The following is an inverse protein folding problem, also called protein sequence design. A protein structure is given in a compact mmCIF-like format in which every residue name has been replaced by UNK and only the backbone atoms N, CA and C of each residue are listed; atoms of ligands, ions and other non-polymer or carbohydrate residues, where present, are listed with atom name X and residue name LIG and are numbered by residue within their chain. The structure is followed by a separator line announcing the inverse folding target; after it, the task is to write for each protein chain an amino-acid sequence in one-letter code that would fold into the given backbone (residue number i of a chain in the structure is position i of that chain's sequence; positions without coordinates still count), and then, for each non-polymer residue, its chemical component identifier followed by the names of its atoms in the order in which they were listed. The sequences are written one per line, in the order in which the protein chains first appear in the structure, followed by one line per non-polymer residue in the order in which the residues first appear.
data_IF_517025865113
#
_entry.id   IF_517025865113
#
_cell.length_a   1.000
_cell.length_b   1.000
_cell.length_c   1.000
_cell.angle_alpha   90.00
_cell.angle_beta   90.00
_cell.angle_gamma   90.00
#
_symmetry.space_group_name_H-M   'P 1'
#
loop_
_entity.id
_entity.type
_entity.pdbx_description
1 polymer ?
#
# COMPACT_ATOMS: atom_id res chain seq x y z
N UNK A 1 23.41 -16.27 -11.22
CA UNK A 1 22.52 -15.70 -12.14
C UNK A 1 23.74 -14.36 -12.47
N UNK A 2 24.27 -13.92 -13.65
CA UNK A 2 25.43 -13.37 -13.88
C UNK A 2 24.86 -11.87 -14.14
N UNK A 3 25.05 -10.85 -13.63
CA UNK A 3 24.60 -9.68 -14.29
C UNK A 3 25.15 -8.67 -14.98
N UNK A 4 24.12 -8.43 -16.28
CA UNK A 4 24.55 -7.60 -17.40
C UNK A 4 24.77 -6.14 -16.90
N UNK A 5 25.33 -5.57 -18.00
CA UNK A 5 26.30 -4.22 -17.57
C UNK A 5 24.89 -2.86 -17.66
N UNK A 6 23.72 -3.36 -17.83
CA UNK A 6 22.27 -2.45 -17.93
C UNK A 6 21.58 -3.02 -16.46
N UNK A 7 22.17 -4.12 -15.84
CA UNK A 7 21.00 -4.26 -15.07
C UNK A 7 21.31 -4.39 -13.16
N UNK A 8 20.79 -4.63 -12.63
CA UNK A 8 21.13 -4.28 -11.04
C UNK A 8 21.00 -5.89 -10.08
N UNK A 9 21.76 -6.47 -9.98
CA UNK A 9 21.19 -7.81 -9.52
C UNK A 9 20.83 -7.61 -7.90
N UNK A 10 19.32 -8.51 -7.40
CA UNK A 10 19.14 -8.09 -5.89
C UNK A 10 19.46 -9.63 -5.27
N UNK A 11 19.93 -9.90 -4.24
CA UNK A 11 19.84 -10.40 -3.07
C UNK A 11 18.40 -10.53 -2.44
N UNK A 12 17.36 -11.32 -2.84
CA UNK A 12 16.08 -11.30 -2.44
C UNK A 12 15.85 -11.93 -0.75
N UNK A 13 15.60 -10.97 -0.33
CA UNK A 13 15.48 -11.37 1.26
C UNK A 13 14.05 -12.18 1.47
N UNK A 14 12.93 -11.78 1.31
CA UNK A 14 11.50 -12.01 1.16
C UNK A 14 10.44 -11.49 0.12
N UNK A 15 9.69 -12.12 -0.28
CA UNK A 15 9.00 -12.02 -1.25
C UNK A 15 7.61 -11.66 -1.04
N UNK A 16 6.43 -10.74 -1.25
CA UNK A 16 5.14 -9.96 -1.06
C UNK A 16 4.70 -10.36 -2.05
N UNK A 17 3.91 -11.60 -2.35
CA UNK A 17 3.19 -12.49 -3.35
C UNK A 17 1.53 -11.81 -3.22
N UNK A 18 1.11 -10.90 -3.86
CA UNK A 18 -0.40 -10.39 -4.29
C UNK A 18 -1.16 -11.39 -3.52
N UNK A 19 -2.06 -10.23 -3.32
CA UNK A 19 -3.02 -11.24 -2.60
C UNK A 19 -4.22 -12.44 -3.33
N UNK A 20 -4.50 -11.55 -4.53
CA UNK A 20 -5.20 -12.70 -6.00
C UNK A 20 -4.80 -14.07 -5.83
N UNK A 21 -3.25 -13.68 -6.06
CA UNK A 21 -1.88 -14.48 -6.55
C UNK A 21 -2.13 -15.64 -5.19
N UNK A 22 -1.99 -15.61 -4.40
CA UNK A 22 -1.35 -16.49 -3.18
C UNK A 22 -2.96 -17.38 -2.79
N UNK A 23 -3.86 -16.30 -2.97
CA UNK A 23 -5.08 -17.14 -2.22
C UNK A 23 -5.66 -18.16 -3.23
N UNK A 24 -5.36 -17.88 -4.62
CA UNK A 24 -6.14 -18.87 -5.29
C UNK A 24 -5.18 -19.81 -5.78
N UNK A 25 -3.72 -19.89 -6.07
CA UNK A 25 -2.13 -20.98 -5.27
C UNK A 25 -2.87 -21.92 -4.44
N UNK A 26 -2.90 -21.10 -3.19
CA UNK A 26 -3.32 -21.89 -1.74
C UNK A 26 -4.94 -22.41 -1.54
N UNK A 27 -5.75 -22.15 -2.59
CA UNK A 27 -7.21 -23.24 -2.39
C UNK A 27 -6.86 -23.99 -3.41
N UNK A 28 -6.17 -23.57 -4.93
CA UNK A 28 -5.44 -24.93 -5.61
C UNK A 28 -4.64 -25.94 -5.02
N UNK A 29 -4.31 -25.47 -3.58
CA UNK A 29 -3.95 -26.38 -2.77
C UNK A 29 -4.04 -27.25 -1.56
N UNK A 30 -5.62 -26.90 -1.90
CA UNK A 30 -6.12 -27.44 -0.75
C UNK A 30 -5.91 -27.11 0.67
N UNK A 31 -5.14 -25.46 1.05
CA UNK A 31 -4.73 -24.97 2.17
C UNK A 31 -3.27 -25.60 2.88
N UNK A 32 -2.63 -26.65 2.30
CA UNK A 32 -1.58 -27.16 2.43
C UNK A 32 -0.35 -25.99 1.95
N UNK A 33 0.45 -25.45 2.89
CA UNK A 33 1.60 -24.83 2.84
C UNK A 33 2.55 -25.15 1.84
N UNK A 34 3.19 -26.48 1.84
CA UNK A 34 4.26 -27.27 1.53
C UNK A 34 4.09 -27.42 0.06
N UNK A 35 2.87 -28.12 -0.07
CA UNK A 35 1.95 -27.74 -1.70
C UNK A 35 1.87 -26.17 -2.37
N UNK A 36 1.75 -25.42 -1.46
CA UNK A 36 1.72 -24.06 -2.20
C UNK A 36 3.13 -23.46 -2.14
N UNK A 37 3.94 -23.42 -1.44
CA UNK A 37 5.04 -23.52 -1.86
C UNK A 37 6.18 -24.16 -2.79
N UNK A 38 5.60 -25.58 -3.18
CA UNK A 38 6.05 -26.01 -4.07
C UNK A 38 5.48 -25.42 -5.67
N UNK A 39 4.04 -24.99 -5.59
CA UNK A 39 3.13 -24.74 -6.47
C UNK A 39 3.88 -23.22 -7.10
N UNK A 40 4.10 -22.32 -6.03
CA UNK A 40 5.35 -21.46 -6.24
C UNK A 40 6.68 -21.51 -7.09
N UNK A 41 7.23 -22.56 -6.77
CA UNK A 41 8.74 -22.87 -7.09
C UNK A 41 8.48 -22.93 -8.64
N UNK A 42 7.69 -24.02 -9.04
CA UNK A 42 7.39 -24.49 -10.24
C UNK A 42 6.87 -23.25 -11.71
N UNK A 43 5.92 -22.41 -11.02
CA UNK A 43 5.67 -21.21 -11.35
C UNK A 43 6.58 -20.28 -11.90
N UNK A 44 7.74 -20.61 -10.75
CA UNK A 44 8.89 -19.56 -11.23
C UNK A 44 10.63 -20.41 -11.96
N UNK A 45 9.97 -21.86 -11.91
CA UNK A 45 11.07 -22.37 -12.57
C UNK A 45 10.32 -22.37 -13.90
N UNK A 46 9.23 -22.62 -14.02
CA UNK A 46 8.86 -22.99 -15.72
C UNK A 46 8.82 -20.98 -16.06
N UNK A 47 8.39 -20.19 -15.37
CA UNK A 47 8.41 -18.99 -15.40
C UNK A 47 9.33 -17.92 -16.14
N UNK A 48 10.80 -18.47 -15.17
CA UNK A 48 11.75 -17.22 -15.24
C UNK A 48 11.35 -16.08 -13.87
N UNK A 49 10.01 -16.13 -13.56
CA UNK A 49 9.35 -14.83 -12.65
C UNK A 49 8.07 -15.60 -12.00
N UNK A 50 7.82 -14.74 -11.24
CA UNK A 50 6.69 -15.01 -10.41
C UNK A 50 5.40 -14.07 -10.74
N UNK A 51 5.05 -14.92 -12.12
CA UNK A 51 3.35 -14.53 -12.26
C UNK A 51 2.84 -15.80 -12.62
N UNK A 52 1.61 -15.21 -11.92
CA UNK A 52 0.48 -16.62 -10.98
C UNK A 52 -0.01 -16.42 -12.76
N UNK A 53 -0.43 -17.99 -13.73
CA UNK A 53 -0.85 -17.84 -15.13
C UNK A 53 -2.20 -17.41 -14.54
N UNK A 54 -2.87 -17.80 -13.39
CA UNK A 54 -4.52 -17.56 -13.57
C UNK A 54 -4.81 -16.07 -13.53
N UNK A 55 -4.40 -15.23 -12.43
CA UNK A 55 -4.51 -14.13 -11.99
C UNK A 55 -3.77 -12.89 -13.00
N UNK A 56 -2.35 -13.35 -13.46
CA UNK A 56 -1.51 -12.84 -14.11
C UNK A 56 -1.00 -11.74 -12.87
N UNK A 57 -1.24 -11.61 -12.02
CA UNK A 57 -0.32 -11.36 -11.08
C UNK A 57 1.30 -11.59 -10.41
N UNK A 58 1.80 -10.91 -9.89
CA UNK A 58 3.04 -11.48 -9.10
C UNK A 58 3.17 -11.10 -7.65
N UNK A 59 3.44 -9.75 -7.25
CA UNK A 59 4.04 -9.21 -6.12
C UNK A 59 5.12 -7.93 -6.23
N UNK A 60 5.94 -7.88 -4.65
CA UNK A 60 6.98 -7.29 -4.99
C UNK A 60 8.02 -8.10 -4.12
N UNK A 61 8.96 -7.80 -3.92
CA UNK A 61 10.20 -8.19 -3.42
C UNK A 61 10.78 -7.17 -2.19
N UNK A 62 11.82 -7.70 -1.19
CA UNK A 62 12.55 -7.00 -0.32
C UNK A 62 13.65 -7.78 -0.79
N UNK A 63 14.73 -6.74 -0.44
CA UNK A 63 16.25 -7.70 -0.84
C UNK A 63 17.30 -6.70 -0.40
N UNK A 64 18.76 -6.87 -0.79
CA UNK A 64 19.48 -6.23 -0.90
C UNK A 64 20.27 -6.38 -2.45
N UNK A 65 20.85 -4.55 -2.82
CA UNK A 65 21.65 -4.77 -3.96
C UNK A 65 22.75 -5.57 -3.85
N UNK A 66 23.12 -6.50 -4.64
CA UNK A 66 24.69 -7.26 -4.47
C UNK A 66 25.29 -6.78 -5.79
N UNK A 67 24.86 -6.41 -6.74
CA UNK A 67 25.60 -6.21 -7.84
C UNK A 67 25.09 -4.93 -8.70
N UNK A 68 25.45 -4.29 -9.43
CA UNK A 68 25.08 -2.89 -10.21
C UNK A 68 25.86 -3.13 -11.35
N UNK A 69 25.54 -3.03 -12.66
CA UNK A 69 25.89 -3.04 -13.88
C UNK A 69 26.66 -1.93 -14.10
N UNK A 70 27.89 -1.72 -14.98
CA UNK A 70 28.55 -0.86 -15.23
C UNK A 70 27.67 0.27 -15.55
N UNK A 71 26.88 0.20 -16.78
CA UNK A 71 26.15 1.13 -17.50
C UNK A 71 25.18 2.45 -16.70
N UNK A 72 25.19 1.25 -15.25
CA UNK A 72 23.85 1.94 -14.63
C UNK A 72 24.97 2.64 -12.98
N UNK A 73 27.01 2.19 -13.34
CA UNK A 73 27.19 3.09 -11.96
C UNK A 73 27.44 4.57 -12.46
N UNK A 74 26.88 5.30 -11.10
CA UNK A 74 26.89 6.74 -10.96
C UNK A 74 25.72 7.33 -11.84
N UNK A 75 24.95 6.88 -12.36
CA UNK A 75 23.80 7.38 -12.93
C UNK A 75 22.10 6.89 -12.72
N UNK A 76 22.69 6.13 -11.28
CA UNK A 76 21.55 6.04 -9.81
C UNK A 76 21.97 6.17 -8.45
N UNK A 77 20.91 6.42 -7.67
CA UNK A 77 21.02 6.84 -6.68
C UNK A 77 20.95 5.29 -5.55
N UNK A 78 21.84 4.54 -6.23
CA UNK A 78 21.88 3.19 -5.40
C UNK A 78 23.37 2.25 -5.12
N UNK A 79 23.24 1.90 -3.70
CA UNK A 79 24.91 1.39 -3.93
C UNK A 79 24.98 -0.18 -3.42
N UNK A 80 25.79 -0.86 -3.87
CA UNK A 80 25.81 -2.55 -3.42
C UNK A 80 25.57 -1.82 -1.58
N UNK A 81 25.14 -3.52 -0.95
CA UNK A 81 24.41 -3.68 -0.13
C UNK A 81 23.42 -2.70 0.57
N UNK A 82 22.58 -2.09 -0.60
CA UNK A 82 21.67 -0.90 0.14
C UNK A 82 20.18 -1.92 0.15
N UNK A 83 19.25 -1.91 1.02
CA UNK A 83 18.01 -2.76 1.14
C UNK A 83 17.15 -1.83 0.48
N UNK A 84 16.70 -2.76 -0.57
CA UNK A 84 15.47 -2.36 -1.09
C UNK A 84 14.58 -3.03 -1.15
N UNK A 85 12.87 -2.63 -2.09
CA UNK A 85 11.79 -3.06 -2.04
C UNK A 85 11.17 -2.90 -3.35
N UNK A 86 10.94 -3.99 -4.29
CA UNK A 86 10.37 -3.45 -5.88
C UNK A 86 9.31 -3.02 -5.86
N UNK A 87 9.23 -1.59 -6.37
CA UNK A 87 7.68 -1.07 -6.51
C UNK A 87 7.27 -1.95 -7.78
N UNK A 88 7.92 -2.31 -8.54
CA UNK A 88 7.82 -3.13 -10.22
C UNK A 88 7.51 -4.33 -9.50
N UNK A 89 6.52 -5.00 -10.21
CA UNK A 89 5.94 -6.05 -9.88
C UNK A 89 6.80 -7.19 -10.34
N UNK A 90 6.75 -8.56 -9.40
CA UNK A 90 7.82 -9.43 -9.71
C UNK A 90 6.79 -10.33 -11.31
N UNK A 91 6.01 -9.83 -12.05
CA UNK A 91 5.57 -10.23 -13.17
C UNK A 91 6.49 -9.88 -14.44
N UNK A 92 7.40 -8.72 -14.19
CA UNK A 92 8.05 -8.30 -14.77
C UNK A 92 9.36 -8.63 -14.64
N UNK A 93 9.85 -8.74 -13.26
CA UNK A 93 10.98 -9.13 -12.79
C UNK A 93 11.58 -10.42 -12.81
N UNK A 94 12.55 -10.59 -13.91
CA UNK A 94 13.40 -12.35 -13.59
C UNK A 94 13.58 -12.57 -12.12
N UNK A 95 13.66 -13.66 -11.82
CA UNK A 95 13.65 -14.43 -10.08
C UNK A 95 13.94 -15.72 -10.21
N UNK A 96 14.79 -16.07 -9.86
CA UNK A 96 15.54 -17.47 -9.50
C UNK A 96 15.21 -17.33 -7.70
N UNK A 97 14.34 -18.56 -7.12
CA UNK A 97 13.60 -18.73 -5.93
C UNK A 97 15.00 -20.34 -5.76
N UNK A 98 15.54 -20.67 -4.93
CA UNK A 98 16.64 -21.41 -4.41
C UNK A 98 15.88 -22.66 -3.45
N UNK A 99 15.08 -22.16 -2.39
CA UNK A 99 14.24 -22.04 -1.41
C UNK A 99 13.32 -21.51 -1.01
N UNK A 100 11.93 -21.66 -0.29
CA UNK A 100 11.38 -21.56 0.32
C UNK A 100 11.51 -22.26 1.69
N UNK A 101 11.44 -21.29 2.97
CA UNK A 101 12.26 -21.36 4.21
C UNK A 101 10.51 -21.68 4.90
N UNK A 102 9.98 -20.95 4.82
CA UNK A 102 8.47 -20.24 5.15
C UNK A 102 7.63 -19.62 4.62
N UNK A 103 5.97 -19.97 4.68
CA UNK A 103 5.39 -19.15 4.02
C UNK A 103 4.54 -18.54 5.44
N UNK A 104 4.30 -17.58 5.36
CA UNK A 104 3.57 -16.70 6.14
C UNK A 104 1.93 -16.41 5.85
N UNK A 105 1.27 -17.62 5.86
CA UNK A 105 -0.11 -16.97 5.24
C UNK A 105 -0.80 -16.16 6.34
N UNK A 106 -0.39 -15.27 7.29
CA UNK A 106 -0.87 -15.36 8.46
C UNK A 106 -1.15 -13.58 8.47
N UNK A 107 -2.04 -13.15 8.05
CA UNK A 107 -2.20 -11.85 7.35
C UNK A 107 -2.72 -10.84 8.80
N UNK A 108 -1.41 -9.76 8.86
CA UNK A 108 -1.57 -8.96 9.49
C UNK A 108 -2.72 -7.43 9.66
N UNK A 109 -2.81 -7.99 7.86
CA UNK A 109 -4.02 -7.10 7.86
C UNK A 109 -5.01 -7.17 6.69
N UNK A 110 -6.35 -7.30 6.99
CA UNK A 110 -7.28 -7.11 5.82
C UNK A 110 -7.45 -6.13 4.64
N UNK A 111 -8.58 -6.28 3.90
CA UNK A 111 -8.91 -5.14 3.33
C UNK A 111 -10.63 -5.81 2.95
N UNK A 112 -11.69 -4.61 3.55
CA UNK A 112 -12.94 -5.23 4.02
C UNK A 112 -13.40 -4.35 2.59
N UNK A 113 -14.53 -4.63 1.50
CA UNK A 113 -14.80 -3.53 0.38
C UNK A 113 -16.19 -3.78 1.36
N UNK A 114 -16.60 -2.60 1.45
CA UNK A 114 -17.81 -1.74 2.30
C UNK A 114 -18.53 -1.34 1.15
N UNK A 115 -18.48 -0.67 0.14
CA UNK A 115 -19.24 0.07 -0.22
C UNK A 115 -19.06 0.24 -1.71
N UNK A 116 -19.78 0.22 -3.17
CA UNK A 116 -19.08 0.31 -4.31
C UNK A 116 -19.19 2.08 -4.68
N UNK A 117 -19.71 2.83 -3.78
CA UNK A 117 -20.10 4.17 -4.19
C UNK A 117 -19.37 4.98 -3.40
N UNK A 118 -19.36 6.27 -4.70
CA UNK A 118 -17.87 7.14 -4.18
C UNK A 118 -18.81 8.58 -4.11
N UNK A 119 -18.46 9.47 -3.99
CA UNK A 119 -19.06 10.70 -4.23
C UNK A 119 -18.70 11.75 -5.01
N UNK A 120 -17.31 11.08 -5.73
CA UNK A 120 -16.64 11.21 -7.22
C UNK A 120 -15.86 9.99 -7.44
N UNK A 121 -16.20 9.96 -8.84
CA UNK A 121 -15.21 8.56 -9.46
C UNK A 121 -14.27 9.19 -9.94
N UNK A 122 -13.16 8.70 -9.47
CA UNK A 122 -11.89 9.04 -9.88
C UNK A 122 -10.92 8.61 -11.04
N UNK A 123 -11.03 9.15 -12.14
CA UNK A 123 -10.29 9.36 -13.61
C UNK A 123 -9.13 8.30 -13.46
N UNK A 124 -8.60 8.28 -12.43
CA UNK A 124 -7.34 7.16 -12.49
C UNK A 124 -7.50 5.85 -11.12
N UNK A 125 -8.56 5.72 -10.94
CA UNK A 125 -9.46 4.87 -10.19
C UNK A 125 -8.73 3.16 -10.29
N UNK A 126 -7.89 2.54 -9.54
CA UNK A 126 -7.63 1.74 -9.93
C UNK A 126 -8.27 0.44 -9.14
N UNK A 127 -9.45 0.84 -9.08
CA UNK A 127 -10.99 -0.28 -8.57
C UNK A 127 -11.68 -0.07 -9.45
N UNK A 128 -11.58 0.76 -10.87
CA UNK A 128 -12.72 0.59 -11.73
C UNK A 128 -13.54 -0.54 -12.01
N UNK A 129 -13.04 -1.06 -11.80
CA UNK A 129 -13.56 -2.57 -12.08
C UNK A 129 -14.96 -2.99 -11.43
N UNK A 130 -14.56 -1.79 -10.33
CA UNK A 130 -15.53 -2.27 -9.08
C UNK A 130 -16.53 -1.19 -8.54
N UNK A 131 -15.58 -0.11 -8.45
CA UNK A 131 -16.35 1.03 -8.16
C UNK A 131 -17.44 1.75 -8.92
N UNK A 132 -18.46 2.14 -8.75
CA UNK A 132 -19.82 2.35 -9.42
C UNK A 132 -20.34 1.78 -10.29
N UNK A 133 -20.29 0.47 -9.76
CA UNK A 133 -20.92 -0.36 -10.80
C UNK A 133 -22.32 -0.57 -10.76
N UNK A 134 -22.68 -0.37 -9.46
CA UNK A 134 -24.30 -0.26 -9.24
C UNK A 134 -23.89 1.17 -8.19
N UNK A 135 -23.46 1.72 -7.48
CA UNK A 135 -23.29 2.83 -6.86
C UNK A 135 -23.92 2.65 -5.83
N UNK A 136 -23.97 1.45 -4.84
CA UNK A 136 -24.51 1.45 -3.44
C UNK A 136 -23.50 0.32 -3.12
N UNK A 137 -23.99 0.39 -1.62
CA UNK A 137 -23.37 -0.13 -0.10
C UNK A 137 -23.51 -1.80 -0.52
N UNK A 138 -22.31 -2.65 -0.06
CA UNK A 138 -22.75 -3.76 -0.15
C UNK A 138 -24.15 -4.80 0.85
N UNK A 139 -23.86 -5.50 0.71
CA UNK A 139 -25.30 -6.38 1.26
C UNK A 139 -25.11 -6.30 2.79
N UNK A 140 -26.00 -5.99 3.69
CA UNK A 140 -25.23 -6.64 4.99
C UNK A 140 -25.00 -7.92 5.33
N UNK A 141 -25.20 -9.13 4.49
CA UNK A 141 -25.04 -10.05 4.79
C UNK A 141 -23.32 -10.50 4.23
N UNK A 142 -23.33 -9.98 3.35
CA UNK A 142 -21.81 -9.95 2.56
C UNK A 142 -20.90 -9.37 4.03
N UNK A 143 -21.14 -7.86 4.07
CA UNK A 143 -20.09 -7.49 5.52
C UNK A 143 -20.24 -8.60 6.71
N UNK A 144 -21.46 -8.76 7.23
CA UNK A 144 -21.33 -10.03 8.15
C UNK A 144 -20.52 -11.10 8.29
N UNK A 145 -20.52 -12.02 6.63
CA UNK A 145 -19.44 -12.76 6.17
C UNK A 145 -17.86 -12.47 6.47
N UNK A 146 -17.98 -11.45 5.69
CA UNK A 146 -16.65 -10.64 6.23
C UNK A 146 -16.14 -10.32 7.67
N UNK A 147 -16.94 -9.98 8.43
CA UNK A 147 -17.02 -10.07 9.57
C UNK A 147 -16.38 -11.41 10.02
N UNK A 148 -17.13 -11.99 10.27
CA UNK A 148 -17.34 -13.60 10.94
C UNK A 148 -16.05 -14.35 10.39
N UNK A 149 -15.36 -14.13 9.05
CA UNK A 149 -13.72 -14.33 8.33
C UNK A 149 -13.25 -13.98 9.27
N UNK A 150 -13.51 -12.54 9.60
CA UNK A 150 -12.07 -11.68 10.34
C UNK A 150 -11.61 -12.78 12.03
N UNK A 151 -13.29 -13.00 12.69
CA UNK A 151 -13.73 -13.59 13.73
C UNK A 151 -12.94 -14.66 14.04
N UNK A 152 -12.78 -15.84 12.69
CA UNK A 152 -12.31 -16.84 13.05
C UNK A 152 -10.78 -16.98 12.50
N UNK A 153 -9.96 -15.82 12.04
CA UNK A 153 -8.78 -15.55 11.30
C UNK A 153 -7.86 -14.57 12.76
N UNK A 154 -7.36 -15.41 13.74
CA UNK A 154 -6.84 -14.83 14.83
C UNK A 154 -5.55 -14.05 14.44
N UNK A 155 -4.90 -14.35 13.44
CA UNK A 155 -3.85 -13.61 13.29
C UNK A 155 -4.32 -11.87 12.55
N UNK A 156 -5.38 -11.87 11.73
CA UNK A 156 -5.58 -10.29 11.71
C UNK A 156 -5.85 -9.56 12.46
N UNK A 157 -5.09 -8.20 13.30
CA UNK A 157 -4.43 -7.17 13.77
C UNK A 157 -5.06 -5.75 12.85
N UNK A 158 -5.13 -5.69 11.70
CA UNK A 158 -5.06 -4.41 11.18
C UNK A 158 -6.68 -4.80 10.27
N UNK A 159 -7.72 -3.81 10.27
CA UNK A 159 -8.87 -3.92 8.98
C UNK A 159 -8.66 -2.85 8.82
N UNK A 160 -8.41 -2.71 7.21
CA UNK A 160 -8.49 -1.67 6.21
C UNK A 160 -10.14 -1.78 5.80
N UNK A 161 -11.06 -0.80 6.08
CA UNK A 161 -12.29 -0.28 5.28
C UNK A 161 -12.15 0.60 4.28
N UNK A 162 -12.52 -0.17 2.95
CA UNK A 162 -12.53 0.47 1.87
C UNK A 162 -13.92 0.58 0.95
N UNK A 163 -13.11 0.68 -0.30
CA UNK A 163 -14.41 0.51 -1.26
C UNK A 163 -14.30 1.15 -2.55
N UNK A 164 -15.29 1.83 -2.86
CA UNK A 164 -15.36 2.86 -3.28
C UNK A 164 -14.63 4.03 -2.45
N UNK A 165 -15.23 4.80 -1.72
CA UNK A 165 -15.40 5.32 -0.59
C UNK A 165 -16.24 5.26 1.07
N UNK A 166 -15.47 4.96 1.73
CA UNK A 166 -16.20 4.06 3.39
C UNK A 166 -17.01 5.38 4.01
N UNK A 167 -16.65 6.82 3.45
CA UNK A 167 -17.65 7.38 4.30
C UNK A 167 -18.82 8.08 3.72
N UNK A 168 -19.27 7.12 2.67
CA UNK A 168 -20.18 7.30 1.78
C UNK A 168 -21.45 6.53 2.69
N UNK A 169 -20.65 5.94 3.14
CA UNK A 169 -21.86 4.83 4.08
C UNK A 169 -22.50 5.99 5.06
N UNK A 170 -23.98 5.91 5.53
CA UNK A 170 -24.53 6.27 6.74
C UNK A 170 -23.56 5.75 7.89
N UNK A 171 -24.11 7.12 9.05
CA UNK A 171 -23.70 7.18 10.13
C UNK A 171 -23.39 5.79 10.79
N UNK A 172 -24.83 5.28 10.95
CA UNK A 172 -25.55 4.28 11.56
C UNK A 172 -24.75 3.08 10.64
N UNK A 173 -24.34 2.57 9.81
CA UNK A 173 -24.20 1.65 9.08
C UNK A 173 -22.58 1.78 9.32
N UNK A 174 -21.85 2.40 9.22
CA UNK A 174 -20.81 2.64 9.84
C UNK A 174 -20.33 2.19 11.09
N UNK A 175 -20.93 3.00 12.06
CA UNK A 175 -20.96 2.56 13.50
C UNK A 175 -21.27 0.77 13.46
N UNK A 176 -22.34 0.24 12.55
CA UNK A 176 -22.40 -1.37 13.12
C UNK A 176 -20.91 -1.88 12.46
N UNK A 177 -20.46 -1.49 11.63
CA UNK A 177 -19.34 -2.25 10.86
C UNK A 177 -17.90 -1.54 12.37
N UNK A 178 -17.71 -0.90 12.69
CA UNK A 178 -16.82 -0.32 13.68
C UNK A 178 -16.92 -0.96 14.76
N UNK A 179 -18.56 -1.13 15.11
CA UNK A 179 -18.66 -1.55 17.05
C UNK A 179 -18.25 -3.21 16.60
N UNK A 180 -18.91 -3.75 15.69
CA UNK A 180 -18.72 -5.02 15.24
C UNK A 180 -17.74 -5.69 15.02
N UNK A 181 -16.89 -5.06 14.52
CA UNK A 181 -15.05 -5.10 14.66
C UNK A 181 -14.54 -4.61 15.98
N UNK A 182 -15.22 -3.99 16.31
CA UNK A 182 -14.30 -4.20 18.13
C UNK A 182 -14.45 -5.11 19.17
N UNK A 183 -15.76 -5.78 18.72
CA UNK A 183 -16.18 -6.92 19.82
C UNK A 183 -15.31 -7.99 19.11
N UNK A 184 -13.99 -8.27 18.12
CA UNK A 184 -13.24 -9.27 18.05
C UNK A 184 -11.73 -8.44 19.03
N UNK A 185 -11.37 -9.53 19.72
CA UNK A 185 -10.52 -9.10 20.23
C UNK A 185 -9.28 -8.68 19.85
N UNK A 186 -9.10 -9.71 19.17
CA UNK A 186 -7.43 -9.62 18.04
C UNK A 186 -7.37 -8.48 17.44
N UNK A 187 -8.85 -7.48 17.17
CA UNK A 187 -8.55 -6.52 16.30
C UNK A 187 -8.22 -5.11 16.61
N UNK A 188 -6.57 -4.97 16.42
CA UNK A 188 -6.14 -3.66 17.57
C UNK A 188 -6.68 -2.27 16.52
N UNK A 189 -6.08 -2.47 15.43
CA UNK A 189 -6.62 -1.08 14.26
C UNK A 189 -7.46 -1.05 12.99
N UNK A 190 -8.36 -0.17 13.39
CA UNK A 190 -9.31 -0.22 12.21
C UNK A 190 -8.80 1.07 11.29
N UNK A 191 -8.79 0.92 10.17
CA UNK A 191 -8.08 1.94 8.75
C UNK A 191 -9.80 1.90 8.42
N UNK A 192 -9.95 3.64 7.84
CA UNK A 192 -10.64 3.62 6.83
C UNK A 192 -10.02 4.53 5.48
N UNK A 193 -9.94 4.19 4.25
CA UNK A 193 -9.66 4.55 3.07
C UNK A 193 -10.95 5.54 2.59
N UNK A 194 -11.05 6.85 2.28
CA UNK A 194 -11.65 7.78 2.16
C UNK A 194 -11.04 8.99 1.70
N UNK A 195 -11.70 9.48 0.32
CA UNK A 195 -11.09 10.46 -0.36
C UNK A 195 -12.57 11.63 -0.36
N UNK A 196 -13.28 11.13 0.66
CA UNK A 196 -14.72 12.32 1.27
C UNK A 196 -13.87 13.50 1.65
N UNK A 197 -13.15 13.83 2.61
CA UNK A 197 -12.58 15.02 2.97
C UNK A 197 -12.00 15.93 2.05
N UNK A 198 -11.18 15.35 0.82
CA UNK A 198 -11.04 16.70 -0.29
C UNK A 198 -12.26 16.82 -1.14
N UNK A 199 -13.02 15.69 -1.65
CA UNK A 199 -14.52 16.06 -2.63
C UNK A 199 -15.52 16.16 -2.05
N UNK A 200 -15.90 15.86 -0.79
CA UNK A 200 -17.00 16.07 0.04
C UNK A 200 -17.00 16.05 1.25
N UNK A 201 -16.03 17.16 1.71
CA UNK A 201 -15.54 17.84 2.88
C UNK A 201 -16.87 18.05 4.03
N UNK A 202 -18.17 18.45 3.67
CA UNK A 202 -19.21 18.09 4.11
C UNK A 202 -19.65 16.89 5.05
N UNK A 203 -19.38 16.29 4.63
CA UNK A 203 -19.74 14.38 5.22
C UNK A 203 -19.04 14.87 6.94
N UNK A 204 -17.89 15.56 6.72
CA UNK A 204 -17.56 15.06 7.95
C UNK A 204 -17.64 15.87 9.18
N UNK A 205 -18.72 15.59 10.07
CA UNK A 205 -20.01 16.37 10.71
C UNK A 205 -19.39 16.17 11.81
N UNK A 206 -19.69 16.94 13.06
CA UNK A 206 -19.38 16.65 14.16
C UNK A 206 -19.92 15.37 15.32
N UNK A 207 -21.05 15.05 14.33
CA UNK A 207 -21.47 13.67 14.77
C UNK A 207 -21.00 12.32 14.37
N UNK A 208 -20.18 12.48 12.81
CA UNK A 208 -19.44 11.69 12.46
C UNK A 208 -18.20 11.63 13.38
N UNK A 209 -17.73 12.68 13.73
CA UNK A 209 -16.52 12.59 14.22
C UNK A 209 -16.62 12.31 15.82
N UNK A 210 -17.61 12.65 16.22
CA UNK A 210 -18.20 11.98 17.96
C UNK A 210 -18.17 10.33 18.15
N UNK A 211 -19.03 9.97 16.74
CA UNK A 211 -19.02 8.15 16.79
C UNK A 211 -17.37 7.54 16.46
N UNK A 212 -16.53 8.33 15.69
CA UNK A 212 -15.13 7.33 15.67
C UNK A 212 -14.68 8.00 16.83
N UNK A 213 -14.55 8.97 17.68
CA UNK A 213 -14.20 8.78 18.85
C UNK A 213 -14.16 7.85 19.92
N UNK A 214 -15.31 7.17 19.81
CA UNK A 214 -15.91 6.06 20.78
C UNK A 214 -14.73 4.61 20.29
N UNK A 215 -14.35 4.59 19.39
CA UNK A 215 -13.73 3.47 18.87
C UNK A 215 -12.71 3.37 18.85
N UNK A 216 -11.65 4.33 19.00
CA UNK A 216 -9.99 4.47 18.92
C UNK A 216 -9.37 3.28 19.48
N UNK A 217 -8.45 2.79 18.75
CA UNK A 217 -7.91 3.45 18.03
C UNK A 217 -8.35 3.47 16.51
N UNK A 218 -8.73 4.18 15.60
CA UNK A 218 -9.05 4.46 14.57
C UNK A 218 -8.10 5.31 13.51
N UNK A 219 -7.58 5.30 12.73
CA UNK A 219 -7.08 5.92 11.32
C UNK A 219 -7.41 5.88 9.83
N UNK A 220 -7.12 7.30 9.39
CA UNK A 220 -7.79 7.44 7.96
C UNK A 220 -7.22 7.93 6.97
N UNK A 221 -7.09 7.35 5.97
CA UNK A 221 -5.99 7.62 5.01
C UNK A 221 -7.03 8.05 4.08
N UNK A 222 -6.75 9.66 3.31
CA UNK A 222 -7.10 10.27 2.56
C UNK A 222 -6.03 10.16 1.39
N UNK A 223 -7.18 11.04 0.36
CA UNK A 223 -6.24 10.93 -1.30
C UNK A 223 -5.98 12.54 -1.86
N UNK A 224 -5.42 13.67 -1.31
CA UNK A 224 -5.22 14.27 -2.23
C UNK A 224 -4.01 14.25 -2.80
N UNK A 225 -4.06 15.02 -4.13
CA UNK A 225 -3.07 14.65 -5.20
C UNK A 225 -2.63 16.04 -5.68
N UNK A 226 -3.53 17.06 -5.29
CA UNK A 226 -2.92 18.74 -5.84
C UNK A 226 -3.05 19.33 -4.72
N UNK A 227 -1.97 20.53 -4.40
CA UNK A 227 -2.44 21.86 -3.49
C UNK A 227 -3.39 22.37 -3.58
N UNK A 228 -3.81 22.80 -4.94
CA UNK A 228 -5.58 23.20 -4.97
C UNK A 228 -6.61 22.27 -4.75
N UNK A 229 -6.51 21.03 -3.98
CA UNK A 229 -7.23 20.71 -3.30
C UNK A 229 -7.33 21.05 -1.82
N UNK A 230 -6.41 21.38 -1.14
CA UNK A 230 -6.35 21.92 0.05
C UNK A 230 -7.18 22.94 0.08
N UNK A 231 -8.38 22.87 0.12
CA UNK A 231 -9.32 24.00 0.27
C UNK A 231 -9.67 24.14 1.70
N UNK A 232 -9.97 25.56 2.26
CA UNK A 232 -10.63 25.92 3.59
C UNK A 232 -11.23 24.60 4.08
N UNK A 233 -12.62 24.42 3.14
CA UNK A 233 -13.49 23.16 3.96
C UNK A 233 -12.45 21.73 4.04
N UNK A 234 -11.77 21.71 3.45
CA UNK A 234 -10.84 20.55 3.21
C UNK A 234 -10.01 20.38 4.46
N UNK A 235 -9.31 21.65 4.65
CA UNK A 235 -8.75 21.95 6.01
C UNK A 235 -9.54 21.76 7.20
N UNK A 236 -10.66 22.40 7.37
CA UNK A 236 -11.40 22.39 8.16
C UNK A 236 -11.95 20.77 8.77
N UNK A 237 -12.37 20.05 7.70
CA UNK A 237 -13.04 18.48 7.74
C UNK A 237 -11.75 17.93 8.32
N UNK A 238 -10.62 17.83 7.84
CA UNK A 238 -8.96 17.39 8.74
C UNK A 238 -8.62 17.87 9.49
N UNK A 239 -9.33 18.94 10.35
CA UNK A 239 -8.87 19.67 11.06
C UNK A 239 -9.83 18.83 12.40
N UNK A 240 -11.19 18.76 12.22
CA UNK A 240 -12.24 18.10 13.10
C UNK A 240 -12.09 16.88 13.51
N UNK A 241 -11.33 15.92 12.40
CA UNK A 241 -10.90 14.74 12.05
C UNK A 241 -9.43 14.33 13.20
N UNK A 242 -8.48 15.37 12.86
CA UNK A 242 -7.27 15.45 13.81
C UNK A 242 -7.75 15.54 15.32
N UNK A 243 -8.68 16.36 15.31
CA UNK A 243 -8.62 16.73 17.03
C UNK A 243 -10.22 15.90 17.71
N UNK A 244 -10.69 15.26 16.71
CA UNK A 244 -11.38 13.73 17.06
C UNK A 244 -10.04 12.41 17.71
N UNK A 245 -8.95 12.65 17.07
CA UNK A 245 -8.18 11.88 17.70
C UNK A 245 -7.94 10.95 16.65
N UNK A 246 -8.31 11.34 15.57
CA UNK A 246 -8.05 10.32 14.25
C UNK A 246 -6.69 10.35 14.02
N UNK A 247 -5.53 9.96 13.97
CA UNK A 247 -4.61 10.37 13.02
C UNK A 247 -4.61 10.29 11.30
N UNK A 248 -4.70 10.95 10.64
CA UNK A 248 -5.04 11.67 9.39
C UNK A 248 -3.26 10.92 8.18
N UNK A 249 -3.41 10.19 6.88
CA UNK A 249 -2.50 9.84 6.40
C UNK A 249 -2.97 10.54 4.83
N UNK A 250 -1.59 10.50 4.18
CA UNK A 250 -2.56 10.99 2.56
C UNK A 250 -1.62 10.27 2.12
N UNK A 251 -2.27 9.61 0.68
CA UNK A 251 -2.24 8.23 -0.21
C UNK A 251 -2.27 9.15 -1.46
N UNK A 252 -1.25 9.91 -2.58
CA UNK A 252 -1.14 10.57 -3.67
C UNK A 252 -0.95 9.40 -4.82
N UNK A 253 -1.43 9.74 -5.85
CA UNK A 253 -1.31 8.85 -7.07
C UNK A 253 -0.37 10.17 -7.82
N UNK A 254 1.00 9.87 -8.37
CA UNK A 254 1.53 10.27 -9.51
C UNK A 254 0.72 10.34 -10.68
N UNK A 255 0.65 11.65 -11.20
CA UNK A 255 -0.56 11.55 -12.57
C UNK A 255 0.15 12.37 -13.20
N UNK A 256 0.53 12.06 -14.35
CA UNK A 256 1.06 13.17 -15.75
C UNK A 256 0.07 14.13 -15.92
N UNK A 257 0.74 15.09 -15.85
CA UNK A 257 -0.03 16.89 -16.22
C UNK A 257 -0.92 17.16 -14.94
N UNK A 258 -0.74 16.75 -13.66
CA UNK A 258 -1.45 16.70 -12.41
C UNK A 258 -0.48 17.23 -11.11
N UNK A 259 0.52 16.20 -10.88
CA UNK A 259 1.24 16.26 -10.03
C UNK A 259 2.87 15.63 -10.16
N UNK A 260 2.71 15.39 -11.25
CA UNK A 260 4.32 14.69 -11.72
C UNK A 260 5.43 15.71 -11.82
N UNK A 261 5.57 16.72 -11.18
CA UNK A 261 6.07 17.51 -10.94
C UNK A 261 6.83 17.74 -9.13
N UNK A 262 7.85 17.59 -9.30
CA UNK A 262 8.62 17.74 -7.94
C UNK A 262 7.82 19.89 -6.73
N UNK A 263 7.95 20.48 -7.69
CA UNK A 263 7.86 21.14 -6.98
C UNK A 263 5.73 21.61 -6.76
N UNK A 264 5.09 21.15 -7.31
CA UNK A 264 3.82 20.80 -7.00
C UNK A 264 3.92 19.69 -5.83
N UNK A 265 4.58 18.83 -5.84
CA UNK A 265 4.95 17.84 -4.88
C UNK A 265 5.14 18.12 -3.26
N UNK A 266 6.08 19.16 -3.55
CA UNK A 266 7.02 19.76 -2.42
C UNK A 266 5.85 20.75 -1.29
N UNK A 267 5.06 21.33 -2.59
CA UNK A 267 4.25 22.07 -1.92
C UNK A 267 3.22 21.73 -1.23
N UNK A 268 2.42 20.42 -1.93
CA UNK A 268 1.19 19.64 -1.28
C UNK A 268 2.30 19.08 -0.10
N UNK A 269 2.86 18.14 -0.28
CA UNK A 269 3.42 17.77 1.22
C UNK A 269 3.53 19.27 2.35
N UNK A 270 4.09 19.47 1.87
CA UNK A 270 3.51 20.96 2.86
C UNK A 270 3.02 21.38 3.28
N UNK A 271 1.82 21.62 2.64
CA UNK A 271 0.21 22.08 2.96
C UNK A 271 -0.28 21.29 3.48
N UNK A 272 -0.30 19.72 3.34
CA UNK A 272 -0.68 18.50 4.10
C UNK A 272 -0.64 18.64 5.98
N UNK A 273 1.06 18.78 5.35
CA UNK A 273 1.93 19.17 6.96
C UNK A 273 0.76 19.65 8.02
N UNK A 274 1.08 21.11 7.03
CA UNK A 274 0.02 22.32 7.85
C UNK A 274 -1.72 21.72 8.41
N UNK A 275 -2.09 21.12 7.55
CA UNK A 275 -3.33 20.41 8.01
C UNK A 275 -3.68 19.42 8.66
N UNK A 276 -2.35 18.91 9.60
CA UNK A 276 -1.88 17.70 10.33
C UNK A 276 -2.58 16.16 9.79
N UNK A 277 -2.50 15.96 8.57
CA UNK A 277 -2.14 15.10 8.02
C UNK A 277 -1.10 14.43 6.71
N UNK A 278 -0.66 13.28 7.74
CA UNK A 278 0.71 12.83 7.41
C UNK A 278 1.26 11.95 5.90
N UNK A 279 2.01 12.82 5.17
CA UNK A 279 1.91 12.08 4.04
C UNK A 279 2.54 10.48 4.10
N UNK A 280 1.82 10.02 3.64
CA UNK A 280 1.72 8.39 4.08
C UNK A 280 2.57 6.94 2.53
N UNK A 281 2.20 7.63 1.09
CA UNK A 281 2.13 7.15 0.53
C UNK A 281 1.85 7.43 -1.10
N UNK A 282 3.30 7.38 -1.99
CA UNK A 282 2.75 7.77 -3.37
C UNK A 282 2.83 6.58 -4.13
N UNK A 283 2.18 6.12 -4.71
CA UNK A 283 1.61 5.18 -5.68
C UNK A 283 1.59 5.67 -7.10
N UNK A 284 2.26 5.21 -8.26
CA UNK A 284 2.23 5.04 -10.00
C UNK A 284 1.35 4.56 -10.14
N UNK A 285 0.81 5.16 -11.05
CA UNK A 285 -0.54 3.99 -12.13
C UNK A 285 -0.29 4.78 -13.58
N UNK A 286 -0.08 3.50 -14.26
CA UNK A 286 0.07 3.29 -15.62
C UNK A 286 1.61 3.05 -15.82
N UNK A 287 1.72 1.96 -16.93
CA UNK A 287 3.33 1.69 -17.48
C UNK A 287 3.29 2.30 -18.60
N UNK A 288 4.70 3.19 -19.19
CA UNK A 288 4.79 3.42 -20.59
C UNK A 288 4.99 4.95 -20.09
N UNK A 289 6.26 5.26 -19.81
CA UNK A 289 7.06 5.89 -19.80
C UNK A 289 8.56 5.90 -19.37
N UNK A 290 9.05 4.98 -20.83
CA UNK A 290 11.08 5.29 -21.12
C UNK A 290 11.15 6.71 -20.90
N UNK A 291 11.29 7.30 -19.94
CA UNK A 291 11.98 8.47 -19.73
C UNK A 291 13.38 8.24 -20.76
N UNK A 292 13.58 9.13 -21.90
CA UNK A 292 14.49 9.46 -22.37
C UNK A 292 15.07 10.40 -21.46
N UNK A 293 15.97 10.07 -20.67
CA UNK A 293 16.56 11.42 -19.70
C UNK A 293 17.03 12.33 -20.91
N UNK A 294 16.43 13.24 -21.56
CA UNK A 294 17.14 14.67 -22.53
C UNK A 294 17.76 15.35 -22.07
N UNK A 295 19.33 15.57 -21.97
CA UNK A 295 19.83 16.85 -22.03
C UNK A 295 19.81 17.52 -20.94
N UNK A 296 20.63 17.99 -19.98
CA UNK A 296 20.25 18.62 -19.26
C UNK A 296 20.18 20.66 -19.37
N UNK A 297 19.95 21.29 -19.11
CA UNK A 297 20.72 22.87 -19.39
C UNK A 297 21.15 22.81 -17.33
N UNK A 298 22.34 22.73 -17.80
CA UNK A 298 23.31 23.65 -16.04
C UNK A 298 23.13 25.16 -16.42
N UNK A 299 22.37 25.44 -15.42
CA UNK A 299 22.40 26.90 -15.00
C UNK A 299 23.24 27.17 -13.32
N UNK A 300 24.68 27.20 -13.74
CA UNK A 300 25.35 27.09 -12.35
C UNK A 300 24.84 28.72 -11.67
N UNK A 301 24.21 28.72 -10.83
CA UNK A 301 24.24 29.86 -9.55
C UNK A 301 25.11 29.41 -8.42
N UNK A 302 25.77 29.22 -7.94
CA UNK A 302 26.26 29.06 -6.28
C UNK A 302 25.45 30.38 -5.66
N UNK A 303 25.50 29.79 -4.50
CA UNK A 303 25.08 30.77 -3.40
C UNK A 303 25.31 29.39 -2.30
N UNK A 304 26.09 29.78 -1.26
CA UNK A 304 26.20 29.26 -0.03
C UNK A 304 25.05 29.80 0.58
N UNK A 305 24.72 29.03 1.83
CA UNK A 305 24.71 29.71 3.26
C UNK A 305 23.14 29.24 3.72
N UNK A 306 22.52 28.68 3.87
CA UNK A 306 21.17 28.91 5.44
C UNK A 306 21.74 27.53 6.47
N UNK A 307 22.31 27.14 6.59
CA UNK A 307 22.43 26.00 7.91
C UNK A 307 22.16 26.60 8.94
N UNK A 308 21.42 26.22 10.40
CA UNK A 308 21.04 26.43 11.39
C UNK A 308 19.60 26.09 12.16
N UNK A 309 19.65 26.14 13.49
CA UNK A 309 20.50 24.58 14.55
C UNK A 309 19.17 23.65 14.85
N UNK A 310 19.80 22.30 15.77
CA UNK A 310 19.71 21.49 16.28
C UNK A 310 18.65 21.51 16.87
N UNK A 311 17.72 20.30 17.38
CA UNK A 311 17.94 19.21 18.06
C UNK A 311 16.85 18.10 17.98
N UNK A 312 17.91 16.68 18.18
CA UNK A 312 18.52 16.36 18.94
C UNK A 312 17.16 15.22 19.31
N UNK A 313 17.53 13.43 19.93
CA UNK A 313 18.43 12.74 19.76
C UNK A 313 17.57 11.50 19.49
N UNK A 314 18.38 10.61 18.92
CA UNK A 314 18.38 9.09 19.20
C UNK A 314 19.01 7.94 17.62
N UNK A 315 20.37 8.48 18.33
CA UNK A 315 21.42 7.58 17.60
C UNK A 315 21.06 6.29 18.01
N UNK A 316 20.19 5.42 17.52
CA UNK A 316 20.35 3.73 17.59
C UNK A 316 21.69 3.01 16.85
N UNK A 317 22.46 2.25 18.00
CA UNK A 317 23.40 2.02 17.40
C UNK A 317 23.94 1.03 16.36
N UNK A 318 24.69 1.21 16.09
CA UNK A 318 25.46 -0.05 14.87
C UNK A 318 26.01 -1.42 15.97
N UNK A 319 25.36 -2.11 16.17
CA UNK A 319 26.14 -3.50 16.58
C UNK A 319 26.57 -4.14 15.84
N UNK A 320 27.20 -5.15 15.68
CA UNK A 320 27.41 -5.85 14.65
C UNK A 320 26.61 -6.86 14.92
N UNK A 321 26.48 -7.63 13.33
CA UNK A 321 25.42 -8.91 13.46
C UNK A 321 25.30 -9.65 12.47
N UNK A 322 25.58 -11.09 12.02
CA UNK A 322 26.60 -11.78 12.04
C UNK A 322 26.49 -11.89 10.70
N UNK A 323 28.34 -12.88 10.68
CA UNK A 323 28.84 -13.35 9.27
C UNK A 323 27.69 -13.92 8.27
N UNK A 324 28.42 -13.69 6.70
CA UNK A 324 27.52 -14.43 5.68
C UNK A 324 26.98 -15.59 6.02
N UNK A 325 25.94 -15.91 6.18
CA UNK A 325 25.68 -17.37 5.52
C UNK A 325 24.40 -17.42 4.33
N UNK A 326 24.44 -17.99 3.16
CA UNK A 326 24.46 -18.37 2.04
C UNK A 326 22.53 -18.58 2.18
N UNK A 327 22.01 -17.85 1.34
CA UNK A 327 20.98 -17.87 0.30
C UNK A 327 19.70 -18.35 0.99
N UNK A 328 18.75 -17.05 1.69
CA UNK A 328 17.81 -17.07 2.59
C UNK A 328 16.55 -16.43 2.47
N UNK A 329 15.83 -16.83 1.72
CA UNK A 329 14.43 -16.33 1.60
C UNK A 329 13.11 -16.54 2.55
N UNK A 330 12.56 -15.64 2.78
CA UNK A 330 11.12 -15.71 3.65
C UNK A 330 9.44 -15.22 2.41
N UNK A 331 8.56 -16.07 2.35
CA UNK A 331 7.53 -15.53 1.93
C UNK A 331 6.47 -15.12 2.44
N UNK A 332 5.78 -14.41 2.58
CA UNK A 332 4.76 -13.09 3.17
C UNK A 332 3.62 -13.12 2.34
N UNK A 333 2.79 -14.52 2.39
CA UNK A 333 1.40 -14.36 1.46
C UNK A 333 0.24 -13.28 2.18
N UNK A 334 -0.46 -12.55 1.49
CA UNK A 334 -1.53 -11.73 1.85
C UNK A 334 -2.66 -12.67 1.16
N UNK A 335 -3.29 -13.09 2.09
CA UNK A 335 -4.15 -13.34 1.77
C UNK A 335 -6.28 -12.61 1.28
N UNK A 336 -6.71 -13.16 -0.03
CA UNK A 336 -7.76 -12.30 -0.09
C UNK A 336 -8.85 -13.72 -0.06
N UNK A 337 -9.88 -13.75 0.80
CA UNK A 337 -10.70 -14.44 0.98
C UNK A 337 -12.04 -14.52 0.10
N UNK A 338 -12.44 -15.61 -0.66
CA UNK A 338 -13.70 -15.55 -1.54
C UNK A 338 -13.59 -14.83 -3.05
N UNK A 339 -13.79 -15.68 -4.20
CA UNK A 339 -14.66 -15.50 -5.11
C UNK A 339 -15.76 -16.58 -5.14
N UNK A 340 -16.83 -16.26 -4.89
CA UNK A 340 -18.50 -16.93 -4.86
C UNK A 340 -18.15 -18.05 -6.20
N UNK A 341 -18.70 -18.76 -5.71
CA UNK A 341 -19.45 -19.58 -6.90
C UNK A 341 -20.52 -20.13 -7.34
N UNK A 342 -21.02 -19.23 -8.36
CA UNK A 342 -22.05 -19.22 -8.91
C UNK A 342 -22.89 -20.32 -8.53
N UNK A 343 -24.32 -19.86 -8.60
CA UNK A 343 -25.44 -20.01 -8.59
C UNK A 343 -26.40 -18.91 -8.80
#
# INVERSE_FOLDING_TARGET
MECWSNEILCDVSALNIDSASFTQIYEACGGDLDKTGQMILDIVAQRGKMQNPVTGSGGMFIGTVREIGEDLADKIDLRVGDRIASLVSLSLTPLKINRIKAIHPEIDRVLMLTTDQCSMYCRHCTRRRFAGQHDTSVPVEQIDQCIAYIRETPAVRDVLLSGGDVLMLSDEMLEYIISRLREIPHVEIIRLGSRTPVVCPQRITPKLCAMLKKYHPVWLNTHFNHPKEITREAAEACARLADAGVPLGNQSVLLAGVNDCVHTMKKLVQMLAQIRVRPYYERRQGADVLYPAGKGRRQGGRRRGAAGPEDGDRRSQRGPAPEAGRGLYLLRGLRRHHPQRQL
#
